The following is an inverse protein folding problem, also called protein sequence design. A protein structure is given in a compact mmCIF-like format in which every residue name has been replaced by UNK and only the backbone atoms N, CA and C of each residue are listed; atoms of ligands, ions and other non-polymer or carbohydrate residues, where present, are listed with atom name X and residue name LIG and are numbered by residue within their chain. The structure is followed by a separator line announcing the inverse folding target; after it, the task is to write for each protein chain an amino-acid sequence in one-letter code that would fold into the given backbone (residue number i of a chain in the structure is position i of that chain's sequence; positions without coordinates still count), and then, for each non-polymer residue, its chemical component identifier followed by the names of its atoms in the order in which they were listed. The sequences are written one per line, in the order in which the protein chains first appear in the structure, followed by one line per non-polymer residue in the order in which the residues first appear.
data_IF_646296184975
#
_entry.id   IF_646296184975
#
_cell.length_a   1.000
_cell.length_b   1.000
_cell.length_c   1.000
_cell.angle_alpha   90.00
_cell.angle_beta   90.00
_cell.angle_gamma   90.00
#
_symmetry.space_group_name_H-M   'P 1'
#
loop_
_entity.id
_entity.type
_entity.pdbx_description
1 polymer ?
#
# COMPACT_ATOMS: atom_id res chain seq x y z
N UNK A 1 18.38 -37.58 -26.34
CA UNK A 1 18.79 -36.71 -25.24
C UNK A 1 19.04 -35.51 -25.15
N UNK A 2 17.87 -34.89 -24.82
CA UNK A 2 17.21 -33.32 -24.40
C UNK A 2 18.12 -33.02 -23.09
N UNK A 3 18.94 -32.67 -23.08
CA UNK A 3 19.69 -31.95 -22.21
C UNK A 3 18.56 -30.81 -21.08
N UNK A 4 18.22 -31.69 -19.94
CA UNK A 4 17.33 -30.53 -19.25
C UNK A 4 18.46 -29.34 -18.52
N UNK A 5 17.92 -28.40 -19.22
CA UNK A 5 18.70 -26.59 -19.09
C UNK A 5 18.69 -26.92 -17.70
N UNK A 6 19.92 -26.83 -17.26
CA UNK A 6 20.06 -26.73 -15.35
C UNK A 6 19.41 -25.75 -15.02
N UNK A 7 18.20 -25.86 -14.27
CA UNK A 7 17.75 -24.55 -12.95
C UNK A 7 18.74 -23.84 -12.83
N UNK A 8 18.89 -22.83 -13.20
CA UNK A 8 19.76 -21.83 -12.37
C UNK A 8 18.78 -21.26 -11.35
N UNK A 9 19.37 -22.16 -10.44
CA UNK A 9 18.73 -21.23 -8.37
C UNK A 9 18.35 -19.59 -8.51
N UNK A 10 17.65 -19.15 -9.26
CA UNK A 10 17.79 -17.54 -9.07
C UNK A 10 17.75 -16.74 -7.43
N UNK A 11 17.33 -18.12 -6.70
CA UNK A 11 17.54 -17.71 -4.69
C UNK A 11 18.88 -17.56 -4.24
N UNK A 12 20.12 -17.37 -5.16
CA UNK A 12 21.39 -18.00 -4.65
C UNK A 12 21.33 -16.66 -4.41
N UNK A 13 21.33 -15.94 -5.46
CA UNK A 13 22.01 -14.30 -5.77
C UNK A 13 21.07 -13.36 -4.72
N UNK A 14 19.99 -14.07 -3.80
CA UNK A 14 18.75 -13.45 -3.60
C UNK A 14 18.08 -12.27 -4.17
N UNK A 15 17.35 -12.13 -4.87
CA UNK A 15 16.55 -10.85 -5.84
C UNK A 15 15.49 -9.65 -4.94
N UNK A 16 15.30 -10.95 -3.62
CA UNK A 16 14.34 -10.58 -2.82
C UNK A 16 14.64 -9.47 -1.38
N UNK A 17 13.72 -8.47 -1.44
CA UNK A 17 13.77 -7.59 -0.34
C UNK A 17 14.01 -8.13 0.85
N UNK A 18 14.43 -7.71 1.98
CA UNK A 18 15.00 -8.28 3.08
C UNK A 18 14.17 -9.11 4.24
N UNK A 19 12.75 -8.40 3.52
CA UNK A 19 11.75 -8.81 4.18
C UNK A 19 10.57 -9.51 3.30
N UNK A 20 11.13 -10.53 2.18
CA UNK A 20 10.65 -11.35 1.51
C UNK A 20 11.81 -12.38 1.85
N UNK A 21 10.84 -13.50 1.61
CA UNK A 21 10.83 -14.99 1.16
C UNK A 21 11.26 -14.98 -0.38
N UNK A 22 12.31 -15.24 -1.01
CA UNK A 22 12.79 -15.82 -1.91
C UNK A 22 11.91 -17.21 -2.52
N UNK A 23 11.49 -17.96 -3.84
CA UNK A 23 11.27 -19.09 -4.10
C UNK A 23 11.05 -19.38 -5.46
N UNK A 24 11.82 -20.30 -6.02
CA UNK A 24 12.37 -20.37 -7.34
C UNK A 24 11.69 -21.54 -8.12
N UNK A 25 11.21 -21.06 -9.16
CA UNK A 25 9.82 -21.46 -9.96
C UNK A 25 10.01 -22.59 -10.63
N UNK A 26 9.42 -24.18 -10.93
CA UNK A 26 10.27 -24.84 -11.64
C UNK A 26 9.94 -24.61 -12.80
N UNK A 27 10.79 -25.53 -13.53
CA UNK A 27 10.70 -25.44 -15.63
C UNK A 27 9.15 -25.44 -15.79
N UNK A 28 8.45 -24.93 -16.99
CA UNK A 28 8.98 -24.18 -17.53
C UNK A 28 9.20 -22.55 -17.70
N UNK A 29 8.60 -22.06 -16.35
CA UNK A 29 8.94 -21.03 -16.13
C UNK A 29 10.24 -20.48 -15.33
N UNK A 30 11.06 -19.50 -16.35
CA UNK A 30 12.57 -19.05 -15.84
C UNK A 30 12.06 -18.05 -14.62
N UNK A 31 12.41 -18.00 -13.11
CA UNK A 31 12.94 -17.32 -12.39
C UNK A 31 12.54 -17.03 -10.98
N UNK A 32 12.79 -16.14 -10.25
CA UNK A 32 12.19 -16.33 -8.44
C UNK A 32 10.93 -15.49 -8.44
N UNK A 33 10.15 -16.19 -7.35
CA UNK A 33 8.72 -15.67 -6.71
C UNK A 33 9.60 -15.12 -5.41
N UNK A 34 8.95 -13.98 -5.46
CA UNK A 34 9.31 -13.00 -3.89
C UNK A 34 8.30 -12.83 -3.15
N UNK A 35 7.99 -13.51 -2.17
CA UNK A 35 6.53 -12.96 -1.56
C UNK A 35 7.11 -12.21 0.19
N UNK A 36 6.21 -11.01 0.14
CA UNK A 36 6.76 -10.18 1.79
C UNK A 36 6.53 -11.72 2.86
N UNK A 37 7.26 -11.60 4.08
CA UNK A 37 7.32 -12.17 5.09
C UNK A 37 5.49 -11.63 5.75
N UNK A 38 4.97 -12.16 6.73
CA UNK A 38 3.91 -11.99 7.34
C UNK A 38 4.08 -10.34 8.28
N UNK A 39 3.14 -9.49 7.47
CA UNK A 39 2.62 -7.78 8.35
C UNK A 39 3.82 -7.62 7.09
N UNK A 40 4.14 -7.76 6.58
CA UNK A 40 4.65 -6.85 4.88
C UNK A 40 4.21 -6.81 3.57
N UNK A 41 4.00 -5.94 3.16
CA UNK A 41 3.57 -5.92 1.79
C UNK A 41 3.87 -5.02 0.49
N UNK A 42 3.66 -5.65 -0.79
CA UNK A 42 4.55 -5.06 -1.78
C UNK A 42 4.78 -6.39 -2.65
N UNK A 43 5.40 -6.02 -4.00
CA UNK A 43 5.75 -7.31 -4.88
C UNK A 43 7.75 -7.84 -4.23
N UNK A 44 7.98 -7.56 -3.08
CA UNK A 44 9.06 -8.66 -2.49
C UNK A 44 10.22 -8.47 -3.02
N UNK A 45 10.53 -7.66 -4.24
CA UNK A 45 11.54 -7.53 -5.34
C UNK A 45 12.70 -6.12 -4.54
N UNK A 46 13.64 -6.28 -4.67
CA UNK A 46 14.48 -4.97 -4.45
C UNK A 46 14.53 -4.02 -5.55
N UNK A 47 14.36 -4.87 -6.82
CA UNK A 47 14.48 -3.11 -8.09
C UNK A 47 12.57 -3.10 -7.82
N UNK A 48 12.07 -3.34 -7.18
CA UNK A 48 10.03 -3.08 -7.28
C UNK A 48 10.19 -2.72 -5.73
N UNK A 49 8.97 -2.32 -5.30
CA UNK A 49 8.01 -2.22 -4.27
C UNK A 49 8.69 -2.39 -3.16
N UNK A 50 9.44 -3.54 -3.11
CA UNK A 50 10.05 -3.97 -1.86
C UNK A 50 9.06 -4.85 -0.65
N UNK A 51 9.45 -4.69 -0.16
CA UNK A 51 8.45 -5.21 1.27
C UNK A 51 7.98 -4.34 2.37
N UNK A 52 7.30 -3.61 2.30
CA UNK A 52 7.07 -2.52 3.42
C UNK A 52 5.90 -2.59 4.17
N UNK A 53 5.74 -1.89 5.51
CA UNK A 53 4.77 -1.73 6.62
C UNK A 53 4.57 -1.00 7.29
N UNK A 54 3.44 0.33 7.28
CA UNK A 54 3.11 1.52 7.32
C UNK A 54 2.05 1.55 8.05
N UNK A 55 2.28 2.43 9.16
CA UNK A 55 1.01 3.18 9.79
C UNK A 55 0.81 4.70 9.47
N UNK A 56 -0.30 4.96 8.95
CA UNK A 56 -1.48 6.09 8.50
C UNK A 56 -1.76 6.38 9.42
N UNK A 57 -1.80 8.19 9.58
CA UNK A 57 -2.91 8.58 10.10
C UNK A 57 -3.03 10.09 9.56
N UNK A 58 -4.25 10.61 10.02
CA UNK A 58 -4.16 12.03 9.61
C UNK A 58 -3.98 12.97 10.90
N UNK A 59 -3.22 14.22 10.49
CA UNK A 59 -3.04 15.38 11.15
C UNK A 59 -3.37 15.98 10.88
N UNK A 60 -4.25 16.55 12.31
CA UNK A 60 -5.70 17.77 12.02
C UNK A 60 -4.76 18.80 12.18
N UNK A 61 -3.40 19.18 12.81
CA UNK A 61 -2.93 20.45 12.91
C UNK A 61 -2.21 20.87 11.98
N UNK A 62 -2.01 20.11 11.15
CA UNK A 62 -0.88 20.06 10.04
C UNK A 62 -1.85 20.26 8.88
N UNK A 63 -3.15 19.43 8.69
CA UNK A 63 -4.32 19.32 7.54
C UNK A 63 -3.70 18.37 6.44
N UNK A 64 -2.69 17.41 6.66
CA UNK A 64 -2.30 16.67 6.18
C UNK A 64 -2.34 14.97 6.36
N UNK A 65 -1.98 13.99 5.43
CA UNK A 65 -1.81 12.65 5.82
C UNK A 65 -0.50 11.88 5.76
N UNK A 66 0.04 11.64 7.07
CA UNK A 66 1.31 11.02 6.94
C UNK A 66 1.16 9.21 6.80
N UNK A 67 2.32 9.38 6.89
CA UNK A 67 2.66 7.32 7.15
C UNK A 67 3.96 7.58 7.61
N UNK A 68 4.06 6.53 7.92
CA UNK A 68 5.81 5.90 8.66
C UNK A 68 5.71 4.30 8.55
N UNK A 69 7.39 4.06 9.07
CA UNK A 69 7.42 2.15 8.88
C UNK A 69 6.90 2.08 10.42
N UNK A 70 6.70 1.39 10.73
CA UNK A 70 5.79 0.39 12.06
C UNK A 70 6.59 0.40 13.03
N UNK A 71 7.78 0.65 12.72
CA UNK A 71 9.10 0.77 13.71
C UNK A 71 9.69 2.53 14.08
N UNK A 72 8.38 3.04 13.43
CA UNK A 72 8.41 4.92 13.34
C UNK A 72 9.61 5.57 12.45
N UNK A 73 10.72 5.20 11.18
CA UNK A 73 11.47 5.52 10.77
C UNK A 73 10.82 5.70 9.38
N UNK A 74 11.01 6.71 8.56
CA UNK A 74 10.58 6.86 7.27
C UNK A 74 9.33 7.41 7.06
N UNK A 75 8.90 8.76 8.26
CA UNK A 75 7.87 9.25 8.14
C UNK A 75 8.11 10.57 6.82
N UNK A 76 7.21 10.45 6.36
CA UNK A 76 6.55 11.07 5.31
C UNK A 76 4.92 11.87 5.21
N UNK A 77 5.29 12.93 4.88
CA UNK A 77 3.61 13.34 4.32
C UNK A 77 3.04 13.01 2.93
N UNK A 78 2.11 12.10 2.85
CA UNK A 78 1.29 11.68 1.60
C UNK A 78 0.87 12.36 0.69
N UNK A 79 -0.60 12.83 1.76
CA UNK A 79 -1.65 13.62 1.17
C UNK A 79 -1.71 15.51 1.88
N UNK A 80 -1.11 16.40 1.34
CA UNK A 80 -2.05 17.83 1.29
C UNK A 80 -3.43 18.04 1.57
N UNK A 81 -4.16 17.80 2.40
CA UNK A 81 -5.85 18.12 2.14
C UNK A 81 -5.85 19.78 1.62
N UNK A 82 -5.01 20.46 2.25
CA UNK A 82 -5.51 22.42 1.55
C UNK A 82 -6.32 22.75 2.05
N UNK A 83 -6.08 22.46 4.14
CA UNK A 83 -6.77 23.36 5.11
C UNK A 83 -8.49 22.20 5.22
N UNK A 84 -8.36 21.04 4.69
CA UNK A 84 -9.69 20.19 4.77
C UNK A 84 -8.96 18.66 5.76
N UNK A 85 -9.57 18.98 7.01
CA UNK A 85 -9.73 18.24 7.91
C UNK A 85 -10.23 16.32 7.55
N UNK A 86 -9.15 15.93 7.78
CA UNK A 86 -9.50 14.09 7.38
C UNK A 86 -9.68 13.35 8.64
N UNK A 87 -11.05 12.61 8.54
CA UNK A 87 -11.69 12.41 9.93
C UNK A 87 -11.61 11.11 10.14
N UNK A 88 -12.01 10.24 9.23
CA UNK A 88 -11.61 8.92 9.15
C UNK A 88 -10.76 8.64 8.04
N UNK A 89 -10.12 7.19 8.58
CA UNK A 89 -9.00 6.61 7.71
C UNK A 89 -9.37 5.17 7.12
N UNK A 90 -9.84 5.05 6.10
CA UNK A 90 -9.40 3.44 5.37
C UNK A 90 -8.64 3.14 4.93
N UNK A 91 -7.89 1.54 5.13
CA UNK A 91 -6.68 0.86 3.57
C UNK A 91 -7.90 -0.28 2.86
N UNK A 92 -7.72 -0.24 1.88
CA UNK A 92 -7.57 -1.15 1.00
C UNK A 92 -6.19 -1.68 0.76
N UNK A 93 -6.18 -3.14 1.25
CA UNK A 93 -5.05 -4.02 1.03
C UNK A 93 -4.40 -4.40 -0.57
N UNK A 94 -5.34 -4.71 -0.97
CA UNK A 94 -5.10 -5.58 -2.07
C UNK A 94 -5.58 -4.39 -3.72
N UNK A 95 -6.44 -3.70 -3.35
CA UNK A 95 -6.65 -2.33 -4.09
C UNK A 95 -5.67 -1.18 -4.34
N UNK A 96 -4.48 -1.48 -3.18
CA UNK A 96 -2.72 -0.33 -2.71
C UNK A 96 -4.04 0.64 -2.85
N UNK A 97 -5.02 0.70 -2.17
CA UNK A 97 -5.56 2.56 -1.52
C UNK A 97 -5.77 2.82 -0.60
N UNK A 98 -5.82 4.21 -0.21
CA UNK A 98 -6.50 4.98 0.79
C UNK A 98 -7.73 5.63 0.87
N UNK A 99 -8.50 5.60 1.57
CA UNK A 99 -10.02 6.32 1.38
C UNK A 99 -9.75 7.10 3.05
N UNK A 100 -10.61 8.77 2.49
CA UNK A 100 -10.35 9.59 3.56
C UNK A 100 -11.86 10.10 3.55
N UNK A 101 -12.61 10.55 4.49
CA UNK A 101 -13.10 11.51 4.93
C UNK A 101 -13.29 12.76 5.41
N UNK A 102 -14.33 13.58 4.56
CA UNK A 102 -13.47 15.09 5.12
C UNK A 102 -14.89 15.91 4.95
N UNK A 103 -15.14 16.17 6.44
CA UNK A 103 -16.40 16.81 6.99
C UNK A 103 -16.76 18.18 6.02
N UNK A 104 -15.89 19.26 6.03
CA UNK A 104 -16.33 20.57 5.26
C UNK A 104 -16.37 20.31 3.88
N UNK A 105 -15.68 19.46 3.24
CA UNK A 105 -15.99 19.15 2.37
C UNK A 105 -17.18 17.79 1.38
N UNK A 106 -18.00 17.42 2.01
CA UNK A 106 -19.11 17.04 2.43
C UNK A 106 -19.14 15.56 1.76
N UNK A 107 -17.91 15.20 1.36
CA UNK A 107 -16.76 14.33 0.59
C UNK A 107 -16.32 12.87 1.27
N UNK A 108 -15.45 12.06 0.47
CA UNK A 108 -15.61 10.89 0.49
C UNK A 108 -14.19 10.64 -0.45
N UNK A 109 -12.85 10.69 -0.43
CA UNK A 109 -11.44 10.67 -1.19
C UNK A 109 -11.10 9.53 -1.13
N UNK A 110 -10.28 8.89 -2.15
CA UNK A 110 -9.44 8.15 -2.31
C UNK A 110 -7.74 8.42 -3.49
N UNK A 111 -7.46 7.80 -2.78
CA UNK A 111 -5.88 8.09 -3.64
C UNK A 111 -5.14 6.12 -3.05
N UNK A 112 -3.63 6.19 -4.24
CA UNK A 112 -3.27 5.20 -3.60
C UNK A 112 -2.34 5.51 -2.52
N UNK A 113 -2.04 4.26 -1.97
CA UNK A 113 -1.28 4.18 -0.47
C UNK A 113 -0.26 5.21 -0.19
N UNK A 114 0.91 5.43 -1.23
CA UNK A 114 2.13 6.38 -1.66
C UNK A 114 1.43 7.85 -1.60
N UNK A 115 -0.06 7.98 -1.72
CA UNK A 115 -1.14 9.24 -1.74
C UNK A 115 -0.88 9.82 -3.49
N UNK A 116 -0.27 9.19 -4.27
CA UNK A 116 -0.72 9.70 -5.84
C UNK A 116 -2.24 9.22 -6.16
N UNK A 117 -2.66 10.37 -7.54
CA UNK A 117 -3.74 10.00 -7.65
C UNK A 117 -4.82 9.79 -6.93
N UNK A 118 -4.23 10.56 -6.19
CA UNK A 118 -5.94 11.83 -5.16
C UNK A 118 -7.20 12.02 -5.76
N UNK A 119 -8.05 11.68 -5.44
CA UNK A 119 -9.44 11.79 -5.89
C UNK A 119 -10.91 12.14 -5.30
N UNK A 120 -11.54 12.59 -5.64
CA UNK A 120 -13.07 13.03 -4.84
C UNK A 120 -13.68 11.65 -5.51
N UNK A 121 -13.84 10.49 -4.24
CA UNK A 121 -14.62 9.14 -4.85
C UNK A 121 -16.22 9.39 -5.01
N UNK A 122 -16.47 10.16 -3.73
CA UNK A 122 -17.97 10.60 -3.79
C UNK A 122 -18.25 12.09 -3.13
N UNK A 123 -19.50 12.89 -3.61
CA UNK A 123 -19.51 14.36 -2.93
C UNK A 123 -21.48 13.65 -3.31
N UNK A 124 -21.97 14.38 -2.18
CA UNK A 124 -23.32 14.41 -2.17
C UNK A 124 -24.00 15.54 -1.43
N UNK A 125 -25.16 16.20 -1.43
CA UNK A 125 -25.54 17.10 -0.09
C UNK A 125 -26.37 16.89 0.63
N UNK A 126 -26.33 15.39 0.30
CA UNK A 126 -27.39 14.38 1.60
C UNK A 126 -25.78 13.52 2.70
N UNK A 127 -24.52 13.91 2.21
CA UNK A 127 -23.17 14.11 2.83
C UNK A 127 -23.03 14.87 4.38
N UNK A 128 -23.53 15.17 5.29
CA UNK A 128 -23.29 16.13 5.60
C UNK A 128 -22.28 16.65 6.41
N UNK A 129 -21.73 15.26 7.26
CA UNK A 129 -20.61 15.11 8.57
C UNK A 129 -19.79 13.85 8.31
N UNK A 130 -19.38 13.31 7.17
CA UNK A 130 -18.74 11.95 7.12
C UNK A 130 -17.50 12.12 7.86
N UNK A 131 -17.56 10.81 9.08
CA UNK A 131 -16.73 10.87 9.94
C UNK A 131 -16.12 9.32 9.57
N UNK A 132 -16.29 8.85 10.74
CA UNK A 132 -15.83 6.95 10.65
C UNK A 132 -16.06 6.30 9.49
N UNK A 133 -14.93 5.67 8.80
CA UNK A 133 -15.15 4.83 7.24
C UNK A 133 -14.54 3.69 7.42
N UNK A 134 -15.09 2.92 7.02
CA UNK A 134 -14.81 0.95 7.00
C UNK A 134 -14.88 0.66 5.61
N UNK A 135 -13.95 -0.18 5.37
CA UNK A 135 -13.96 -0.94 3.97
C UNK A 135 -14.47 -2.92 4.20
N UNK A 136 -15.26 -3.05 3.35
CA UNK A 136 -15.54 -4.43 3.04
C UNK A 136 -15.05 -4.99 1.99
N UNK A 137 -13.68 -5.44 1.86
CA UNK A 137 -13.19 -6.03 0.69
C UNK A 137 -12.88 -7.42 0.37
N UNK A 138 -13.68 -7.59 -1.10
CA UNK A 138 -14.02 -8.97 -1.41
C UNK A 138 -12.97 -9.95 -1.45
N UNK A 139 -11.81 -9.05 -1.62
CA UNK A 139 -10.63 -9.69 -1.71
C UNK A 139 -9.63 -9.36 -0.78
N UNK A 140 -8.50 -9.94 0.35
CA UNK A 140 -7.79 -8.82 1.06
C UNK A 140 -6.29 -9.62 0.64
#
# INVERSE_FOLDING_TARGET
MCEEGADIDVCLTNPCDAQATCTDNPPPTLGANCTCNPGYMGDGHVGGTGCSDYVYWSDDHDDDIKRAHRDGSGMETIIDTGSSVAEGLALDHAGLNIYWSVRDAHAIYVANKDGSSARTLLTSPAIELPEGIVLDPIYG
#
